data_IF_476421840862
#
_entry.id   IF_476421840862
#
_cell.length_a   1.000
_cell.length_b   1.000
_cell.length_c   1.000
_cell.angle_alpha   90.00
_cell.angle_beta   90.00
_cell.angle_gamma   90.00
#
_symmetry.space_group_name_H-M   'P 1'
#
loop_
_entity.id
_entity.type
_entity.pdbx_description
1 polymer ?
#
# COMPACT_ATOMS: atom_id res chain seq x y z
N UNK A 1 -8.48 -9.48 17.67
CA UNK A 1 -7.09 -9.37 16.47
C UNK A 1 -6.33 -7.42 16.36
N UNK A 2 -5.06 -7.57 16.88
CA UNK A 2 -4.77 -6.33 16.68
C UNK A 2 -4.88 -5.43 15.39
N UNK A 3 -4.85 -4.36 15.27
CA UNK A 3 -5.29 -3.78 13.69
C UNK A 3 -6.53 -3.55 13.12
N UNK A 4 -7.67 -4.33 13.90
CA UNK A 4 -9.16 -4.29 13.35
C UNK A 4 -10.03 -2.56 13.91
N UNK A 5 -9.24 -2.33 14.55
CA UNK A 5 -9.98 -1.68 15.34
C UNK A 5 -9.63 0.09 15.15
N UNK A 6 -8.45 -0.10 13.76
CA UNK A 6 -7.99 0.93 12.98
C UNK A 6 -8.83 0.91 12.03
N UNK A 7 -9.30 0.11 11.39
CA UNK A 7 -10.07 -0.39 10.14
C UNK A 7 -11.56 0.09 10.12
N UNK A 8 -12.12 0.02 11.99
CA UNK A 8 -13.59 -0.01 11.68
C UNK A 8 -13.53 1.30 12.50
N UNK A 9 -12.80 1.98 12.87
CA UNK A 9 -12.91 3.56 13.37
C UNK A 9 -13.49 4.75 12.44
N UNK A 10 -12.75 4.80 11.19
CA UNK A 10 -13.03 5.64 10.23
C UNK A 10 -14.51 5.33 9.69
N UNK A 11 -15.45 4.16 9.96
CA UNK A 11 -16.37 3.63 9.07
C UNK A 11 -17.49 4.17 10.11
N UNK A 12 -17.32 4.22 11.61
CA UNK A 12 -17.83 4.95 13.14
C UNK A 12 -18.24 6.29 12.84
N UNK A 13 -17.10 7.26 12.54
CA UNK A 13 -16.84 8.61 12.34
C UNK A 13 -17.41 8.94 10.70
N UNK A 14 -17.50 8.43 9.60
CA UNK A 14 -18.46 8.97 8.54
C UNK A 14 -19.92 8.44 8.70
N UNK A 15 -20.30 7.61 9.39
CA UNK A 15 -21.43 6.62 9.01
C UNK A 15 -22.23 7.51 10.39
N UNK A 16 -21.64 7.48 11.80
CA UNK A 16 -22.30 7.90 12.89
C UNK A 16 -23.75 7.12 13.31
N UNK A 17 -23.35 5.87 13.27
CA UNK A 17 -24.72 4.72 12.87
C UNK A 17 -23.64 3.57 13.26
N UNK A 18 -24.05 2.86 14.83
CA UNK A 18 -23.57 1.29 14.71
C UNK A 18 -24.01 0.21 13.51
N UNK A 19 -25.15 0.30 13.47
CA UNK A 19 -25.54 -1.03 12.39
C UNK A 19 -25.10 -1.00 11.10
N UNK A 20 -24.89 0.47 10.77
CA UNK A 20 -24.62 0.51 9.42
C UNK A 20 -23.00 0.37 9.29
N UNK A 21 -22.05 0.88 10.05
CA UNK A 21 -20.94 0.79 10.53
C UNK A 21 -20.41 -0.16 10.93
N UNK A 22 -21.45 -1.35 11.16
CA UNK A 22 -20.87 -2.93 11.71
C UNK A 22 -20.94 -4.04 9.65
N UNK A 23 -22.38 -3.27 9.64
CA UNK A 23 -22.62 -3.99 8.29
C UNK A 23 -21.26 -3.50 7.33
N UNK A 24 -20.83 -2.51 7.06
CA UNK A 24 -20.16 -2.31 6.28
C UNK A 24 -18.78 -2.71 6.39
N UNK A 25 -18.41 -3.08 7.54
CA UNK A 25 -17.00 -2.96 8.08
C UNK A 25 -16.74 -4.72 7.94
N UNK A 26 -18.29 -5.42 8.23
CA UNK A 26 -18.12 -6.99 7.93
C UNK A 26 -17.86 -7.23 6.33
N UNK A 27 -18.12 -6.42 5.74
CA UNK A 27 -17.56 -6.61 4.22
C UNK A 27 -16.57 -6.04 3.96
N UNK A 28 -16.08 -4.53 4.93
CA UNK A 28 -14.26 -4.87 4.69
C UNK A 28 -13.49 -5.49 5.22
N UNK A 29 -13.91 -6.72 5.68
CA UNK A 29 -13.32 -7.45 6.58
C UNK A 29 -12.93 -8.67 5.59
N UNK A 30 -14.44 -9.32 5.05
CA UNK A 30 -13.84 -10.08 3.75
C UNK A 30 -12.83 -9.67 2.94
N UNK A 31 -12.51 -8.63 2.81
CA UNK A 31 -11.49 -8.26 1.81
C UNK A 31 -10.43 -8.42 2.64
N UNK A 32 -10.15 -7.85 3.89
CA UNK A 32 -8.99 -7.42 4.50
C UNK A 32 -8.34 -8.80 5.46
N UNK A 33 -9.25 -9.52 5.95
CA UNK A 33 -9.50 -10.53 6.19
C UNK A 33 -7.67 -11.80 5.79
N UNK A 34 -7.62 -11.71 5.01
CA UNK A 34 -6.36 -12.93 4.36
C UNK A 34 -5.35 -12.21 4.54
N UNK A 35 -5.13 -10.99 4.94
CA UNK A 35 -3.72 -9.88 5.32
C UNK A 35 -3.78 -9.83 6.76
N UNK A 36 -4.35 -10.88 7.54
CA UNK A 36 -4.01 -11.10 8.95
C UNK A 36 -3.15 -12.47 9.25
N UNK A 37 -2.75 -12.26 10.65
CA UNK A 37 -1.41 -13.71 10.69
C UNK A 37 -1.79 -14.93 10.04
N UNK A 38 -3.49 -15.13 10.32
CA UNK A 38 -3.93 -16.53 9.52
C UNK A 38 -4.33 -16.64 8.02
N UNK A 39 -4.17 -15.46 7.10
CA UNK A 39 -4.78 -15.59 5.75
C UNK A 39 -3.81 -15.87 4.27
N UNK A 40 -2.46 -15.68 4.88
CA UNK A 40 -1.41 -15.89 4.03
C UNK A 40 -1.17 -15.15 2.71
N UNK A 41 -2.32 -13.94 2.65
CA UNK A 41 -1.88 -12.98 1.84
C UNK A 41 -0.79 -11.93 1.64
N UNK A 42 -0.47 -11.46 2.75
CA UNK A 42 1.13 -11.00 3.28
C UNK A 42 2.10 -11.14 2.47
N UNK A 43 2.83 -12.41 2.35
CA UNK A 43 3.59 -13.27 1.91
C UNK A 43 3.47 -12.83 0.41
N UNK A 44 2.26 -13.13 -0.19
CA UNK A 44 1.98 -12.94 -1.61
C UNK A 44 2.24 -11.47 -2.45
N UNK A 45 1.60 -10.74 -1.10
CA UNK A 45 1.89 -8.97 -1.13
C UNK A 45 3.48 -8.88 -1.24
N UNK A 46 4.36 -9.18 -0.67
CA UNK A 46 5.80 -9.22 -0.56
C UNK A 46 6.20 -9.96 -1.55
N UNK A 47 5.72 -10.62 -2.32
CA UNK A 47 6.44 -11.65 -3.43
C UNK A 47 6.24 -10.62 -4.32
N UNK A 48 4.58 -9.95 -4.72
CA UNK A 48 4.57 -9.61 -5.88
C UNK A 48 5.24 -7.88 -5.99
N UNK A 49 5.05 -7.20 -4.81
CA UNK A 49 5.73 -6.13 -4.20
C UNK A 49 7.55 -6.09 -4.96
N UNK A 50 8.22 -7.31 -4.61
CA UNK A 50 9.45 -7.29 -5.24
C UNK A 50 9.73 -7.43 -6.48
N UNK A 51 8.65 -8.42 -7.21
CA UNK A 51 8.32 -8.46 -8.55
C UNK A 51 8.34 -6.80 -9.48
N UNK A 52 7.35 -6.21 -8.78
CA UNK A 52 6.93 -4.92 -9.54
C UNK A 52 7.75 -3.87 -9.54
N UNK A 53 8.67 -4.06 -8.41
CA UNK A 53 10.13 -2.87 -7.92
C UNK A 53 11.16 -3.49 -9.12
N UNK A 54 11.46 -5.11 -9.15
CA UNK A 54 12.43 -5.73 -10.03
C UNK A 54 11.91 -5.22 -11.47
N UNK A 55 10.80 -5.36 -11.80
CA UNK A 55 10.29 -4.65 -13.59
C UNK A 55 10.64 -3.28 -13.92
N UNK A 56 9.96 -3.17 -12.89
CA UNK A 56 9.60 -0.97 -12.92
C UNK A 56 10.90 -0.27 -12.53
N UNK A 57 11.21 -0.59 -11.77
CA UNK A 57 12.59 -0.03 -11.06
C UNK A 57 14.19 -0.56 -10.26
N UNK A 58 14.70 -0.85 -11.31
CA UNK A 58 15.70 -2.57 -11.17
C UNK A 58 17.09 -1.36 -10.31
N UNK A 59 17.15 0.08 -10.42
CA UNK A 59 18.03 0.63 -9.37
C UNK A 59 17.23 0.84 -7.95
N UNK A 60 16.28 0.76 -7.60
CA UNK A 60 15.94 0.47 -6.21
C UNK A 60 15.80 -1.01 -5.65
N UNK A 61 15.20 -1.78 -6.79
CA UNK A 61 15.41 -3.08 -6.61
C UNK A 61 17.05 -3.03 -6.19
N UNK A 62 18.00 -3.39 -6.48
CA UNK A 62 19.52 -2.86 -6.06
C UNK A 62 19.75 -2.91 -5.18
N UNK A 63 19.05 -1.62 -4.19
CA UNK A 63 19.39 -0.86 -3.34
C UNK A 63 19.13 -1.99 -2.34
N UNK A 64 18.02 -2.20 -2.60
CA UNK A 64 17.00 -2.88 -1.72
C UNK A 64 17.53 -4.27 -1.25
N UNK A 65 18.46 -4.46 -2.38
CA UNK A 65 19.01 -6.34 -2.03
C UNK A 65 20.62 -5.73 -2.10
N UNK A 66 21.01 -4.76 -2.21
CA UNK A 66 22.49 -4.41 -1.56
C UNK A 66 22.94 -5.07 0.37
N UNK A 67 21.25 -4.28 0.95
CA UNK A 67 21.81 -4.59 2.37
C UNK A 67 21.17 -5.99 3.28
N UNK A 68 20.96 -6.87 2.92
CA UNK A 68 20.30 -8.14 3.53
C UNK A 68 19.66 -9.38 2.88
N UNK A 69 18.53 -10.17 3.75
CA UNK A 69 17.75 -10.72 2.91
C UNK A 69 16.51 -10.42 3.11
N UNK A 70 15.22 -11.58 2.35
CA UNK A 70 14.69 -11.01 1.79
C UNK A 70 13.19 -10.31 2.61
N UNK A 71 13.74 -9.89 4.17
CA UNK A 71 12.78 -8.97 4.89
C UNK A 71 12.61 -7.72 4.51
N UNK A 72 13.70 -7.13 3.63
CA UNK A 72 13.33 -5.73 3.07
C UNK A 72 11.89 -5.31 3.04
N UNK A 73 10.70 -5.95 2.43
CA UNK A 73 9.53 -5.32 2.30
C UNK A 73 8.68 -5.16 3.26
N UNK A 74 9.28 -5.74 4.85
CA UNK A 74 8.51 -5.46 5.71
C UNK A 74 7.96 -3.91 6.05
N UNK A 75 8.77 -3.01 5.31
CA UNK A 75 8.17 -1.78 5.65
C UNK A 75 6.56 -1.21 5.08
N UNK A 76 6.41 -2.54 4.48
CA UNK A 76 5.01 -2.49 3.95
C UNK A 76 4.08 -3.11 4.62
N UNK A 77 4.75 -3.97 5.53
CA UNK A 77 3.53 -4.73 6.43
C UNK A 77 2.15 -3.87 6.95
N UNK A 78 2.47 -3.15 7.67
CA UNK A 78 1.82 -2.05 8.00
C UNK A 78 0.47 -1.40 7.18
N UNK A 79 1.12 -0.83 6.08
CA UNK A 79 0.20 -0.57 5.11
C UNK A 79 -0.72 -1.65 4.11
N UNK A 80 -0.32 -2.90 4.23
CA UNK A 80 -1.33 -4.03 3.60
C UNK A 80 -2.20 -4.08 4.87
N UNK A 81 -1.66 -4.40 5.91
CA UNK A 81 -2.61 -4.86 6.90
C UNK A 81 -3.56 -4.23 7.50
N UNK A 82 -3.36 -2.27 7.55
CA UNK A 82 -4.07 -1.38 8.29
C UNK A 82 -4.83 -0.51 6.54
N UNK A 83 -4.66 -0.85 4.92
CA UNK A 83 -5.17 -0.82 3.83
C UNK A 83 -4.80 0.94 4.38
N UNK A 84 -3.67 1.16 4.29
CA UNK A 84 -3.03 2.59 4.42
C UNK A 84 -3.43 3.02 5.66
N UNK A 85 -4.30 3.33 6.87
CA UNK A 85 -5.02 3.76 7.45
C UNK A 85 -4.00 4.60 8.80
N UNK A 86 -2.97 4.25 8.81
CA UNK A 86 -2.08 4.47 9.78
C UNK A 86 -0.62 5.57 9.04
N UNK A 87 -0.79 5.40 7.41
CA UNK A 87 -0.49 6.88 6.64
C UNK A 87 -1.05 7.98 6.37
N UNK A 88 -2.30 7.84 6.36
CA UNK A 88 -3.21 8.90 5.58
C UNK A 88 -3.93 9.65 6.82
N UNK A 89 -4.41 10.80 6.60
CA UNK A 89 -5.17 11.30 7.15
C UNK A 89 -6.68 11.17 6.83
N UNK A 90 -8.13 11.05 7.46
CA UNK A 90 -8.90 10.66 7.05
C UNK A 90 -9.95 10.98 6.18
N UNK A 91 -9.80 12.32 5.29
CA UNK A 91 -10.18 12.54 3.65
C UNK A 91 -9.37 12.14 2.94
N UNK A 92 -8.21 11.89 2.83
CA UNK A 92 -7.16 11.23 1.77
C UNK A 92 -7.27 9.71 2.03
N UNK A 93 -7.76 9.09 3.16
CA UNK A 93 -8.00 7.45 3.37
C UNK A 93 -9.55 7.03 2.60
N UNK A 94 -10.59 7.94 2.71
CA UNK A 94 -11.60 7.92 2.33
C UNK A 94 -11.35 7.55 0.76
N UNK A 95 -10.46 8.54 0.13
CA UNK A 95 -10.48 8.79 -1.17
C UNK A 95 -9.47 7.62 -1.73
N UNK A 96 -8.49 7.10 -1.05
CA UNK A 96 -7.62 5.73 -1.43
C UNK A 96 -8.70 4.90 -0.94
N UNK A 97 -9.63 4.30 -0.02
CA UNK A 97 -10.48 3.17 0.00
C UNK A 97 -11.28 3.52 -1.14
N UNK A 98 -12.09 4.56 -1.41
CA UNK A 98 -13.11 4.78 -3.21
C UNK A 98 -12.34 4.05 -4.14
N UNK A 99 -11.38 4.77 -4.07
CA UNK A 99 -10.35 4.40 -5.10
C UNK A 99 -10.08 2.81 -5.29
N UNK A 100 -9.37 2.30 -4.38
CA UNK A 100 -8.67 0.95 -4.13
C UNK A 100 -10.24 0.05 -4.52
N UNK A 101 -11.37 0.34 -4.05
CA UNK A 101 -12.26 -0.68 -4.03
C UNK A 101 -12.90 -0.56 -5.80
N UNK A 102 -12.76 0.78 -5.87
CA UNK A 102 -13.33 0.98 -7.59
C UNK A 102 -12.45 0.49 -8.70
N UNK A 103 -11.44 0.34 -8.36
CA UNK A 103 -9.88 -0.41 -9.14
C UNK A 103 -10.30 -1.57 -9.52
N UNK A 104 -10.47 -2.90 -8.54
CA UNK A 104 -10.73 -3.55 -8.79
C UNK A 104 -11.80 -4.57 -9.82
N UNK A 105 -12.65 -3.12 -9.99
CA UNK A 105 -13.33 -3.81 -11.10
C UNK A 105 -12.89 -2.75 -12.62
N UNK A 106 -11.97 -1.85 -12.83
CA UNK A 106 -11.68 -1.17 -13.60
C UNK A 106 -10.39 -1.26 -14.10
N UNK A 107 -9.42 -1.54 -13.45
CA UNK A 107 -7.58 -1.34 -13.56
C UNK A 107 -7.22 -2.12 -12.94
N UNK A 108 -7.23 -2.63 -12.24
CA UNK A 108 -6.49 -4.15 -11.62
C UNK A 108 -6.62 -4.30 -10.04
N UNK A 109 -7.22 -5.79 -9.91
CA UNK A 109 -7.32 -6.63 -8.81
C UNK A 109 -6.50 -6.49 -7.66
N UNK A 110 -5.44 -6.16 -8.01
CA UNK A 110 -4.29 -5.95 -6.78
C UNK A 110 -3.71 -4.18 -7.06
N UNK A 111 -4.80 -3.33 -7.06
CA UNK A 111 -4.35 -1.69 -6.64
C UNK A 111 -3.78 -1.23 -5.97
N UNK A 112 -3.43 -2.08 -4.56
CA UNK A 112 -3.01 -1.81 -3.24
C UNK A 112 -2.10 -1.72 -3.43
N UNK A 113 -1.22 -2.45 -4.18
CA UNK A 113 0.76 -3.17 -4.65
C UNK A 113 1.08 -1.54 -5.41
N UNK A 114 0.28 -1.38 -6.62
CA UNK A 114 0.74 0.18 -7.37
C UNK A 114 0.15 1.19 -6.49
N UNK A 115 -0.44 1.02 -5.00
CA UNK A 115 -0.54 2.17 -4.19
C UNK A 115 1.13 2.34 -3.70
N UNK A 116 1.16 1.20 -2.77
CA UNK A 116 2.64 0.82 -1.89
C UNK A 116 3.64 1.45 -3.11
N UNK A 117 3.49 1.12 -4.38
CA UNK A 117 4.83 0.99 -4.87
C UNK A 117 5.03 2.64 -5.60
N UNK A 118 3.64 3.46 -5.48
CA UNK A 118 3.66 4.88 -5.59
C UNK A 118 3.72 5.60 -4.58
N UNK A 119 3.80 5.35 -3.74
CA UNK A 119 4.49 5.70 -1.88
C UNK A 119 5.93 5.61 -2.18
N UNK A 120 6.40 4.48 -2.59
CA UNK A 120 7.98 4.32 -2.67
C UNK A 120 8.70 4.98 -3.67
N UNK A 121 8.05 5.08 -4.85
CA UNK A 121 8.40 5.94 -5.98
C UNK A 121 8.52 7.76 -5.27
N UNK A 122 7.32 7.95 -4.83
CA UNK A 122 7.41 9.64 -4.92
C UNK A 122 8.57 9.85 -4.12
N UNK A 123 9.29 9.34 -3.05
CA UNK A 123 10.30 9.87 -2.44
C UNK A 123 11.52 8.59 -2.99
N UNK A 124 11.87 7.88 -4.01
CA UNK A 124 12.59 7.29 -4.44
C UNK A 124 14.30 7.69 -4.68
N UNK A 125 13.83 9.32 -5.11
CA UNK A 125 15.31 10.14 -4.73
C UNK A 125 16.15 10.20 -3.81
N UNK A 126 15.45 10.52 -2.58
CA UNK A 126 15.50 11.42 -1.63
C UNK A 126 16.34 9.49 -0.44
N UNK A 127 15.78 8.43 -0.88
CA UNK A 127 15.97 6.67 -1.02
C UNK A 127 17.31 6.50 -1.37
N UNK A 128 17.18 6.84 -2.38
CA UNK A 128 18.80 6.46 -3.15
C UNK A 128 20.03 7.52 -2.63
N UNK A 129 19.72 8.53 -3.07
CA UNK A 129 20.56 9.63 -2.73
C UNK A 129 21.23 9.65 -1.32
N UNK A 130 20.26 8.81 -0.06
CA UNK A 130 20.96 9.09 0.93
C UNK A 130 21.30 7.78 1.47
N UNK A 131 21.17 6.02 0.34
CA UNK A 131 21.16 4.94 0.39
C UNK A 131 20.91 4.26 1.76
N UNK A 132 19.70 4.37 1.80
CA UNK A 132 18.84 4.24 3.25
C UNK A 132 18.67 2.92 2.82
N UNK A 133 19.37 2.33 4.34
CA UNK A 133 18.57 0.52 4.61
C UNK A 133 17.33 0.42 4.90
N UNK A 134 16.99 -0.70 4.77
CA UNK A 134 15.77 -0.63 5.02
C UNK A 134 15.09 -0.42 7.22
N UNK A 135 15.98 -0.28 8.02
CA UNK A 135 15.35 0.41 9.28
C UNK A 135 15.43 2.14 8.91
N UNK A 136 16.24 2.52 7.78
CA UNK A 136 15.76 4.09 7.68
C UNK A 136 15.08 4.25 6.86
N UNK A 137 14.23 3.12 5.73
CA UNK A 137 13.20 3.35 5.33
C UNK A 137 12.20 3.62 5.82
N UNK A 138 12.16 2.34 7.30
CA UNK A 138 11.10 2.28 7.68
C UNK A 138 10.72 3.57 9.09
N UNK A 139 11.92 3.79 9.60
CA UNK A 139 12.31 5.15 10.29
C UNK A 139 11.10 6.46 9.64
N UNK A 140 12.02 6.71 7.89
CA UNK A 140 11.40 7.47 7.55
C UNK A 140 9.72 7.85 7.02
N UNK A 141 9.29 6.37 6.11
CA UNK A 141 7.68 6.68 6.28
C UNK A 141 6.89 6.39 7.31
N UNK A 142 7.36 6.15 9.14
CA UNK A 142 6.79 6.41 9.98
C UNK A 142 6.61 8.01 10.27
N UNK A 143 7.69 8.57 10.13
CA UNK A 143 7.96 10.26 9.81
C UNK A 143 7.28 11.13 9.32
N UNK A 144 6.63 9.92 7.57
CA UNK A 144 5.83 10.84 6.81
C UNK A 144 4.72 10.79 6.68
N UNK A 145 4.17 9.70 8.09
CA UNK A 145 3.00 9.64 8.00
C UNK A 145 1.85 10.71 7.77
N UNK A 146 1.11 10.67 7.13
CA UNK A 146 -0.22 11.49 7.67
C UNK A 146 0.50 13.03 6.44
N UNK A 147 1.26 13.08 6.02
CA UNK A 147 2.32 14.26 5.14
C UNK A 147 2.17 13.80 3.93
N UNK A 148 1.61 13.16 3.79
CA UNK A 148 1.73 12.30 2.00
C UNK A 148 0.82 13.31 0.98
N UNK A 149 1.42 13.44 -0.70
CA UNK A 149 0.26 14.20 -1.15
C UNK A 149 -0.68 13.03 -2.12
N UNK A 150 -1.23 12.95 -1.17
CA UNK A 150 -1.99 11.27 -1.70
C UNK A 150 -2.83 12.01 -2.60
N UNK A 151 -3.48 12.83 -3.80
CA UNK A 151 -3.38 13.04 -5.24
C UNK A 151 -2.36 12.40 -6.01
N UNK A 152 -1.07 13.15 -5.82
CA UNK A 152 -0.33 12.86 -6.38
C UNK A 152 0.40 11.34 -6.42
N UNK A 153 -0.06 10.69 -5.35
CA UNK A 153 0.49 9.64 -5.14
C UNK A 153 -0.45 8.22 -5.43
N UNK A 154 -2.19 8.55 -5.64
CA UNK A 154 -2.85 8.13 -6.72
C UNK A 154 -3.15 8.33 -8.22
N UNK A 155 -2.27 9.41 -8.68
CA UNK A 155 -2.16 9.31 -10.04
C UNK A 155 -1.06 8.61 -10.13
N UNK A 156 0.15 8.59 -9.57
CA UNK A 156 1.46 7.70 -10.10
C UNK A 156 0.90 6.42 -10.13
N UNK A 157 0.32 6.50 -9.06
CA UNK A 157 -0.43 4.40 -8.57
C UNK A 157 -0.94 4.11 -10.15
N UNK A 158 -1.89 5.19 -10.20
CA UNK A 158 -2.43 4.66 -11.90
C UNK A 158 -1.56 4.63 -13.22
N UNK A 159 -0.60 5.48 -13.54
CA UNK A 159 0.40 5.89 -14.14
C UNK A 159 1.61 4.04 -14.16
N UNK A 160 1.39 3.30 -12.99
CA UNK A 160 2.13 2.37 -13.07
C UNK A 160 1.15 1.30 -13.31
N UNK A 161 0.42 0.96 -12.86
CA UNK A 161 -0.62 0.16 -13.34
C UNK A 161 -0.96 0.55 -15.41
N UNK A 162 -0.64 0.89 -15.68
CA UNK A 162 -0.66 1.50 -16.93
C UNK A 162 0.80 1.32 -17.68
N UNK A 163 1.66 1.74 -17.34
CA UNK A 163 3.19 1.30 -17.41
C UNK A 163 3.10 -0.64 -17.66
N UNK A 164 2.92 -0.69 -16.47
CA UNK A 164 2.82 -2.63 -16.33
C UNK A 164 2.32 -2.98 -17.23
N UNK A 165 0.91 -3.13 -17.72
CA UNK A 165 0.07 -3.27 -18.76
C UNK A 165 0.68 -2.78 -20.34
N UNK A 166 1.22 -1.98 -20.48
CA UNK A 166 1.84 -1.41 -21.53
C UNK A 166 3.21 -2.15 -21.71
N UNK A 167 4.13 -2.63 -20.67
CA UNK A 167 5.36 -4.03 -21.07
C UNK A 167 4.55 -4.83 -21.25
N UNK A 168 3.53 -5.71 -20.92
CA UNK A 168 2.97 -6.81 -21.00
C UNK A 168 2.48 -6.76 -22.16
N UNK A 169 1.56 -5.93 -22.95
CA UNK A 169 1.44 -6.17 -24.27
C UNK A 169 2.67 -5.73 -25.28
N UNK A 170 3.27 -5.33 -25.32
CA UNK A 170 4.54 -5.18 -26.17
C UNK A 170 5.42 -6.54 -26.11
N UNK A 171 5.10 -7.24 -25.20
CA UNK A 171 6.02 -8.46 -25.19
C UNK A 171 5.20 -9.76 -25.79
#
# INVERSE_FOLDING_TARGET
MQGMCDLVAPLLVIFDDESLSYGCFCRFMERMIENFPNGGAMDMHFANMRSLIQILDSEMYDLMHAHGDYTHFYFCYRWFLLDFKRELIYADMFCVWECIWAAKHVASGQFVLFLALALLETYRDIILSNSMDFTDIIKFFNEMAERHNTPAVLKLARNLVLQLQTIIENK
#
